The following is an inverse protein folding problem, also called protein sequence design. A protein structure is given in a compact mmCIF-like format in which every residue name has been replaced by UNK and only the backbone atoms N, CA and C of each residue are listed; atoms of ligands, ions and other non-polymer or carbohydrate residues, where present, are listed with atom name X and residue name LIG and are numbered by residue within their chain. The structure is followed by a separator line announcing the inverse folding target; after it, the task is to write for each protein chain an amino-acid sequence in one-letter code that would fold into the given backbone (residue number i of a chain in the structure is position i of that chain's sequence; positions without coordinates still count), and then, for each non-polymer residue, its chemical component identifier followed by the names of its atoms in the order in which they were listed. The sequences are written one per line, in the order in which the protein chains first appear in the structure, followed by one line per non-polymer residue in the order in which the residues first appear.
data_IF_660040923616
#
_entry.id   IF_660040923616
#
_cell.length_a   1.000
_cell.length_b   1.000
_cell.length_c   1.000
_cell.angle_alpha   90.00
_cell.angle_beta   90.00
_cell.angle_gamma   90.00
#
_symmetry.space_group_name_H-M   'P 1'
#
loop_
_entity.id
_entity.type
_entity.pdbx_description
1 polymer ?
#
# COMPACT_ATOMS: atom_id res chain seq x y z
N UNK A 1 -41.10 -7.93 13.34
CA UNK A 1 -40.30 -8.29 14.85
C UNK A 1 -38.64 -7.74 13.83
N UNK A 2 -38.60 -6.74 13.84
CA UNK A 2 -37.06 -6.25 13.15
C UNK A 2 -36.04 -6.01 14.72
N UNK A 3 -35.12 -6.73 14.97
CA UNK A 3 -33.94 -6.75 15.89
C UNK A 3 -33.18 -5.57 15.11
N UNK A 4 -33.53 -4.23 15.75
CA UNK A 4 -32.14 -3.39 15.61
C UNK A 4 -30.52 -3.85 16.36
N UNK A 5 -29.80 -4.52 15.28
CA UNK A 5 -28.66 -3.85 15.48
C UNK A 5 -27.95 -2.80 15.79
N UNK A 6 -27.51 -3.30 17.51
CA UNK A 6 -26.73 -2.16 18.05
C UNK A 6 -25.80 -1.28 17.59
N UNK A 7 -25.56 0.11 17.50
CA UNK A 7 -24.90 0.46 16.93
C UNK A 7 -23.50 0.95 17.62
N UNK A 8 -22.21 0.08 17.26
CA UNK A 8 -20.80 0.04 18.27
C UNK A 8 -20.58 1.66 18.43
N UNK A 9 -20.18 2.31 19.68
CA UNK A 9 -19.92 3.28 20.49
C UNK A 9 -18.88 3.90 19.65
N UNK A 10 -18.65 5.27 19.97
CA UNK A 10 -17.72 5.98 18.97
C UNK A 10 -16.30 5.42 19.65
N UNK A 11 -15.71 5.06 18.60
CA UNK A 11 -14.44 5.10 19.26
C UNK A 11 -13.80 6.46 19.24
N UNK A 12 -13.35 6.61 20.53
CA UNK A 12 -12.85 7.84 21.37
C UNK A 12 -11.12 7.92 21.06
N UNK A 13 -10.89 8.81 20.39
CA UNK A 13 -9.24 8.33 20.42
C UNK A 13 -8.66 9.46 21.41
N UNK A 14 -7.68 8.87 22.69
CA UNK A 14 -7.22 8.80 23.73
C UNK A 14 -6.56 10.54 24.00
N UNK A 15 -6.84 11.40 25.15
CA UNK A 15 -6.41 12.81 25.15
C UNK A 15 -5.18 13.14 24.90
N UNK A 16 -5.21 14.45 24.00
CA UNK A 16 -3.74 14.78 23.57
C UNK A 16 -2.52 15.22 24.07
N UNK A 17 -2.22 14.92 25.27
CA UNK A 17 -1.06 15.18 25.77
C UNK A 17 0.31 14.69 26.04
N UNK A 18 0.13 13.73 24.91
CA UNK A 18 1.37 12.94 24.66
C UNK A 18 1.62 12.42 22.86
N UNK A 19 2.48 12.30 22.68
CA UNK A 19 2.86 12.28 21.34
C UNK A 19 1.71 10.99 20.67
N UNK A 20 1.37 11.25 19.84
CA UNK A 20 -0.05 10.25 19.29
C UNK A 20 0.33 9.23 18.83
N UNK A 21 1.95 9.03 18.29
CA UNK A 21 2.01 7.90 17.87
C UNK A 21 2.47 6.60 18.36
N UNK A 22 2.70 6.66 19.34
CA UNK A 22 2.78 5.23 20.52
C UNK A 22 1.39 4.56 20.25
N UNK A 23 -0.11 5.75 20.77
CA UNK A 23 -1.08 5.31 20.30
C UNK A 23 -1.95 4.50 19.56
N UNK A 24 -1.73 5.84 18.34
CA UNK A 24 -2.05 5.14 16.62
C UNK A 24 -1.26 4.11 16.25
N UNK A 25 0.17 4.19 16.52
CA UNK A 25 0.96 2.60 16.49
C UNK A 25 0.28 1.31 17.00
N UNK A 26 0.06 1.55 18.08
CA UNK A 26 -0.19 0.36 19.04
C UNK A 26 -2.18 -0.02 18.85
N UNK A 27 -2.72 0.92 17.51
CA UNK A 27 -4.33 1.44 16.80
C UNK A 27 -3.96 0.38 15.87
N UNK A 28 -2.93 0.27 15.06
CA UNK A 28 -2.59 0.11 14.20
C UNK A 28 -1.96 -1.12 14.17
N UNK A 29 -1.51 -1.61 14.38
CA UNK A 29 -1.00 -2.90 15.02
C UNK A 29 -2.27 -4.01 15.33
N UNK A 30 -2.88 -3.55 16.47
CA UNK A 30 -4.26 -4.38 16.41
C UNK A 30 -5.24 -4.26 15.39
N UNK A 31 -5.32 -3.94 14.03
CA UNK A 31 -5.80 -3.76 13.18
C UNK A 31 -5.55 -4.72 12.02
N UNK A 32 -4.47 -5.50 12.04
CA UNK A 32 -3.90 -6.40 11.68
C UNK A 32 -4.26 -7.91 11.90
N UNK A 33 -4.51 -8.10 13.30
CA UNK A 33 -5.21 -9.17 13.64
C UNK A 33 -6.35 -10.24 13.00
N UNK A 34 -7.13 -9.08 12.40
CA UNK A 34 -8.07 -9.91 12.21
C UNK A 34 -7.94 -10.10 10.16
N UNK A 35 -7.30 -9.59 9.90
CA UNK A 35 -6.86 -9.86 8.59
C UNK A 35 -6.09 -10.90 7.73
N UNK A 36 -6.28 -11.71 6.93
CA UNK A 36 -6.24 -12.71 5.67
C UNK A 36 -4.33 -12.86 6.21
N UNK A 37 -3.99 -14.09 5.94
CA UNK A 37 -2.48 -14.67 6.36
C UNK A 37 -1.60 -14.15 5.03
N UNK A 38 -0.61 -13.85 4.99
CA UNK A 38 0.47 -13.47 3.52
C UNK A 38 -0.14 -12.18 2.73
N UNK A 39 -0.54 -11.20 3.66
CA UNK A 39 -0.97 -10.00 3.07
C UNK A 39 -0.41 -8.62 3.43
N UNK A 40 -0.23 -7.94 2.67
CA UNK A 40 0.67 -6.50 2.48
C UNK A 40 -0.21 -5.68 2.83
N UNK A 41 0.01 -4.63 4.43
CA UNK A 41 -1.20 -3.70 4.14
C UNK A 41 -0.90 -2.31 4.08
N UNK A 42 -1.14 -1.47 3.38
CA UNK A 42 -1.45 -0.22 2.93
C UNK A 42 -2.44 0.85 4.01
N UNK A 43 -1.78 0.83 5.17
CA UNK A 43 -2.87 1.81 6.05
C UNK A 43 -2.58 3.10 6.10
N UNK A 44 -3.93 3.81 5.70
CA UNK A 44 -3.78 5.49 5.94
C UNK A 44 -4.80 5.76 6.83
N UNK A 45 -3.67 7.62 7.81
CA UNK A 45 -4.49 7.65 9.02
C UNK A 45 -4.38 9.15 8.79
N UNK A 46 -5.73 9.64 8.57
CA UNK A 46 -6.07 10.96 8.26
C UNK A 46 -5.87 11.64 9.43
N UNK A 47 -5.49 12.53 8.91
CA UNK A 47 -5.23 13.47 10.50
C UNK A 47 -6.22 14.90 10.30
N UNK A 48 -6.51 15.51 11.58
CA UNK A 48 -7.29 16.66 11.53
C UNK A 48 -6.77 18.09 10.77
N UNK A 49 -6.02 17.95 10.79
CA UNK A 49 -5.14 19.16 9.87
C UNK A 49 -5.21 19.24 8.68
N UNK A 50 -5.59 17.78 7.86
CA UNK A 50 -5.99 17.33 6.23
C UNK A 50 -4.36 16.97 5.67
N UNK A 51 -3.29 16.74 7.33
CA UNK A 51 -2.29 15.39 7.24
C UNK A 51 -2.83 13.75 7.06
N UNK A 52 -1.97 13.24 6.68
CA UNK A 52 -1.93 11.83 6.57
C UNK A 52 -0.98 10.95 7.30
N UNK A 53 -0.83 10.20 8.06
CA UNK A 53 0.33 9.01 8.35
C UNK A 53 0.20 7.42 7.53
N UNK A 54 1.11 7.52 6.98
CA UNK A 54 0.99 6.35 6.40
C UNK A 54 1.86 5.23 6.98
N UNK A 55 1.87 3.71 7.30
CA UNK A 55 1.63 2.72 8.25
C UNK A 55 1.79 1.20 6.72
N UNK A 56 2.73 0.89 6.80
CA UNK A 56 3.09 -0.29 5.74
C UNK A 56 3.00 -1.47 7.03
N UNK A 57 2.15 -2.64 7.29
CA UNK A 57 2.16 -4.14 7.91
C UNK A 57 2.20 -5.21 7.29
N UNK A 58 2.54 -6.50 7.41
CA UNK A 58 2.20 -7.32 6.77
C UNK A 58 1.78 -8.59 7.95
N UNK A 59 0.44 -9.30 7.55
CA UNK A 59 -0.01 -10.48 7.99
C UNK A 59 1.31 -11.45 8.18
N UNK A 60 0.60 -12.21 9.26
CA UNK A 60 1.11 -13.61 9.20
C UNK A 60 2.45 -14.34 7.88
N UNK A 61 3.59 -14.77 7.93
CA UNK A 61 4.13 -14.99 6.64
C UNK A 61 4.15 -13.73 5.96
N UNK A 62 4.14 -13.18 5.68
CA UNK A 62 3.81 -12.05 4.22
C UNK A 62 5.03 -11.28 4.29
N UNK A 63 5.93 -10.77 5.85
CA UNK A 63 7.01 -9.93 5.26
C UNK A 63 7.95 -11.09 4.46
N UNK A 64 8.04 -12.24 4.89
CA UNK A 64 9.31 -13.25 4.08
C UNK A 64 8.24 -13.69 2.52
N UNK A 65 7.06 -13.46 2.46
CA UNK A 65 6.93 -13.58 0.82
C UNK A 65 6.60 -12.69 0.42
N UNK A 66 6.76 -11.38 0.95
CA UNK A 66 6.74 -10.27 -0.06
C UNK A 66 8.22 -9.94 -0.41
N UNK A 67 8.86 -10.08 0.24
CA UNK A 67 10.72 -10.41 -0.37
C UNK A 67 11.17 -10.83 -1.13
N UNK A 68 10.33 -12.08 -1.30
CA UNK A 68 10.46 -13.33 -2.58
C UNK A 68 9.68 -12.54 -3.80
N UNK A 69 8.54 -12.26 -3.83
CA UNK A 69 7.53 -11.35 -4.98
C UNK A 69 8.57 -10.19 -5.11
N UNK A 70 9.11 -9.61 -4.57
CA UNK A 70 10.10 -8.36 -4.90
C UNK A 70 11.14 -8.92 -5.47
N UNK A 71 11.68 -9.94 -5.09
CA UNK A 71 13.42 -10.66 -5.97
C UNK A 71 13.00 -10.69 -7.58
N UNK A 72 11.46 -11.72 -7.22
CA UNK A 72 11.24 -12.46 -8.66
C UNK A 72 10.81 -11.30 -9.73
N UNK A 73 10.10 -10.00 -9.13
CA UNK A 73 9.44 -9.03 -10.19
C UNK A 73 11.08 -8.75 -10.68
N UNK A 74 11.27 -8.03 -9.61
CA UNK A 74 13.18 -7.67 -10.04
C UNK A 74 13.89 -8.36 -11.08
N UNK A 75 13.83 -9.75 -10.72
CA UNK A 75 14.67 -10.32 -12.32
C UNK A 75 13.89 -10.70 -13.12
N UNK A 76 12.46 -10.49 -13.13
CA UNK A 76 11.67 -10.82 -13.88
C UNK A 76 11.47 -9.07 -15.08
N UNK A 77 12.28 -8.06 -14.63
CA UNK A 77 12.19 -6.89 -15.55
C UNK A 77 10.82 -5.93 -15.20
N UNK A 78 10.22 -6.69 -13.84
CA UNK A 78 8.88 -5.75 -13.37
C UNK A 78 9.16 -4.32 -13.30
N UNK A 79 8.71 -3.32 -13.97
CA UNK A 79 8.40 -2.06 -13.49
C UNK A 79 7.31 -1.42 -12.80
N UNK A 80 7.21 -0.42 -12.33
CA UNK A 80 6.25 0.18 -11.38
C UNK A 80 4.76 0.14 -11.67
N UNK A 81 4.66 0.06 -13.28
CA UNK A 81 3.47 0.10 -13.51
C UNK A 81 2.57 -1.34 -13.91
N UNK A 82 3.83 -2.23 -13.79
CA UNK A 82 3.29 -3.56 -13.02
C UNK A 82 2.94 -3.85 -12.16
N UNK A 83 3.83 -3.13 -11.30
CA UNK A 83 3.26 -3.14 -9.63
C UNK A 83 1.89 -2.57 -9.32
N UNK A 84 1.80 -1.51 -9.66
CA UNK A 84 0.52 -0.96 -9.48
C UNK A 84 -0.53 -1.84 -9.89
N UNK A 85 -0.70 -2.47 -11.10
CA UNK A 85 -1.51 -3.19 -11.99
C UNK A 85 -1.63 -4.40 -11.23
N UNK A 86 -0.53 -5.32 -11.11
CA UNK A 86 -1.00 -6.15 -10.12
C UNK A 86 -1.39 -5.61 -9.02
N UNK A 87 -0.88 -4.81 -7.82
CA UNK A 87 -1.43 -4.88 -6.68
C UNK A 87 -2.69 -4.34 -6.55
N UNK A 88 -3.32 -3.83 -7.68
CA UNK A 88 -4.73 -2.89 -7.39
C UNK A 88 -5.09 -3.96 -7.71
N UNK A 89 -5.26 -5.06 -8.91
CA UNK A 89 -6.26 -6.13 -9.38
C UNK A 89 -6.82 -7.15 -7.89
N UNK A 90 -5.80 -7.22 -7.34
CA UNK A 90 -6.67 -7.84 -5.68
C UNK A 90 -7.00 -7.33 -4.78
N UNK A 91 -6.99 -5.79 -4.80
CA UNK A 91 -6.45 -4.90 -3.66
C UNK A 91 -8.05 -5.02 -3.09
N UNK A 92 -8.26 -5.04 -1.57
CA UNK A 92 -9.45 -5.14 -1.02
C UNK A 92 -9.35 -3.70 -0.20
N UNK A 93 -10.20 -3.32 -0.13
CA UNK A 93 -10.07 -1.69 0.28
C UNK A 93 -11.05 -1.44 1.45
N UNK A 94 -10.21 -1.11 2.84
CA UNK A 94 -11.10 -1.08 3.89
C UNK A 94 -11.09 0.28 4.59
N UNK A 95 -12.49 1.00 4.55
CA UNK A 95 -12.04 2.26 5.31
C UNK A 95 -13.13 2.10 6.85
N UNK A 96 -12.42 2.95 7.74
CA UNK A 96 -12.99 2.74 9.18
C UNK A 96 -12.68 4.10 9.84
N UNK A 97 -13.75 5.41 9.45
CA UNK A 97 -13.20 6.99 10.48
C UNK A 97 -12.17 7.26 9.61
N UNK A 98 -11.49 7.83 9.87
CA UNK A 98 -9.97 8.39 9.74
C UNK A 98 -8.88 7.89 9.07
N UNK A 99 -9.38 6.21 8.98
CA UNK A 99 -8.68 5.43 8.64
C UNK A 99 -8.64 4.58 7.35
N UNK A 100 -7.69 4.42 6.59
CA UNK A 100 -8.31 3.48 4.91
C UNK A 100 -7.11 2.71 5.20
N UNK A 101 -7.55 1.16 4.68
CA UNK A 101 -6.79 0.02 4.86
C UNK A 101 -6.76 -0.16 3.39
N UNK A 102 -5.77 0.10 2.58
CA UNK A 102 -5.95 -1.34 1.40
C UNK A 102 -4.87 -2.55 1.57
N UNK A 103 -5.81 -3.75 1.59
CA UNK A 103 -4.78 -4.86 1.50
C UNK A 103 -4.95 -5.76 0.42
N UNK A 104 -3.59 -6.28 0.23
CA UNK A 104 -2.98 -6.54 -0.83
C UNK A 104 -2.74 -8.14 -0.45
N UNK A 105 -3.54 -9.15 -0.60
CA UNK A 105 -2.99 -10.53 -1.03
C UNK A 105 -2.04 -10.70 -1.76
N UNK A 106 -1.02 -11.22 -0.93
CA UNK A 106 0.37 -11.72 -1.73
C UNK A 106 0.53 -12.86 -2.68
N UNK A 107 -0.79 -14.08 -2.44
CA UNK A 107 -0.41 -15.45 -2.99
C UNK A 107 -0.46 -15.10 -4.63
N UNK A 108 -2.18 -14.33 -4.62
CA UNK A 108 -2.68 -13.75 -6.03
C UNK A 108 -1.43 -12.99 -6.60
N UNK A 109 -0.75 -11.95 -6.27
CA UNK A 109 0.43 -11.04 -6.46
C UNK A 109 1.25 -11.89 -7.07
N UNK A 110 1.67 -12.91 -6.29
CA UNK A 110 2.95 -13.97 -6.46
C UNK A 110 2.46 -14.59 -7.84
N UNK A 111 1.15 -15.23 -8.04
CA UNK A 111 0.87 -15.99 -9.22
C UNK A 111 0.95 -15.12 -10.54
N UNK A 112 0.51 -13.60 -10.35
CA UNK A 112 0.73 -12.74 -11.33
C UNK A 112 2.22 -12.27 -11.58
N UNK A 113 3.12 -12.40 -10.80
CA UNK A 113 4.81 -11.94 -10.95
C UNK A 113 4.81 -13.04 -11.74
N UNK A 114 4.85 -14.46 -11.37
CA UNK A 114 5.35 -15.48 -11.51
C UNK A 114 4.52 -15.85 -13.28
N UNK A 115 2.96 -15.62 -13.37
CA UNK A 115 3.03 -15.73 -15.04
C UNK A 115 3.36 -14.48 -16.20
N UNK A 116 3.82 -13.59 -15.15
CA UNK A 116 4.53 -12.11 -15.92
C UNK A 116 3.44 -11.43 -16.39
N UNK A 117 2.47 -11.15 -15.57
CA UNK A 117 1.80 -10.37 -15.61
C UNK A 117 2.08 -8.68 -16.21
N UNK A 118 1.68 -8.24 -17.22
CA UNK A 118 2.01 -6.85 -17.50
C UNK A 118 0.92 -5.82 -17.45
N UNK A 119 1.18 -4.64 -17.36
CA UNK A 119 0.19 -3.43 -16.74
C UNK A 119 -0.04 -3.25 -18.43
N UNK A 120 -1.58 -2.88 -18.81
CA UNK A 120 -1.90 -2.28 -20.32
C UNK A 120 -0.67 -1.15 -20.72
N UNK A 121 -0.70 -0.70 -21.80
CA UNK A 121 -0.24 0.79 -22.55
C UNK A 121 -0.96 1.98 -22.13
N UNK A 122 -1.70 1.82 -22.08
CA UNK A 122 -2.96 2.86 -21.48
C UNK A 122 -2.93 3.10 -20.35
N UNK A 123 -2.12 2.14 -19.03
CA UNK A 123 -1.99 2.82 -17.54
C UNK A 123 -0.41 2.89 -17.62
N UNK A 124 0.18 2.14 -18.51
CA UNK A 124 1.62 3.11 -18.38
C UNK A 124 1.71 4.41 -18.75
N UNK A 125 1.11 4.29 -19.48
CA UNK A 125 1.00 6.01 -20.35
C UNK A 125 -0.03 7.07 -19.62
N UNK A 126 -0.79 6.38 -18.82
CA UNK A 126 -1.29 7.42 -17.81
C UNK A 126 -0.26 7.78 -16.45
N UNK A 127 0.49 6.47 -16.15
CA UNK A 127 1.80 6.74 -14.88
C UNK A 127 2.94 7.68 -15.69
N UNK A 128 3.22 7.59 -16.56
CA UNK A 128 4.28 8.50 -17.26
C UNK A 128 3.72 9.85 -16.97
N UNK A 129 2.63 10.07 -17.41
CA UNK A 129 1.96 11.47 -17.40
C UNK A 129 1.86 12.16 -15.79
N UNK A 130 1.72 11.31 -15.05
CA UNK A 130 1.71 11.63 -13.71
C UNK A 130 3.25 11.86 -12.99
N UNK A 131 4.03 11.18 -13.04
CA UNK A 131 5.53 11.41 -12.80
C UNK A 131 5.93 12.59 -13.93
N UNK A 132 5.72 12.57 -15.20
CA UNK A 132 5.91 14.37 -15.80
C UNK A 132 5.27 15.73 -15.23
N UNK A 133 4.23 15.45 -14.32
CA UNK A 133 3.58 16.25 -13.78
C UNK A 133 3.95 16.55 -12.78
N UNK A 134 4.33 15.33 -11.94
CA UNK A 134 4.99 15.54 -10.15
C UNK A 134 6.19 16.37 -10.49
N UNK A 135 7.00 15.84 -11.75
CA UNK A 135 8.45 16.70 -11.66
C UNK A 135 8.44 18.38 -11.80
N UNK A 136 7.47 18.55 -12.77
CA UNK A 136 7.03 20.17 -13.25
C UNK A 136 6.58 20.49 -11.86
N UNK A 137 5.55 20.32 -11.36
CA UNK A 137 5.39 20.78 -10.31
C UNK A 137 6.12 21.29 -8.77
N UNK A 138 6.99 19.88 -8.87
CA UNK A 138 8.12 20.02 -7.53
C UNK A 138 9.14 20.94 -7.93
N UNK A 139 9.57 21.00 -9.22
CA UNK A 139 10.62 21.45 -9.67
C UNK A 139 11.47 20.65 -9.67
N UNK A 140 11.49 19.21 -9.75
CA UNK A 140 12.54 18.31 -9.88
C UNK A 140 13.03 17.88 -11.19
N UNK A 141 14.50 17.93 -11.72
CA UNK A 141 14.06 17.77 -12.65
C UNK A 141 13.33 15.90 -13.27
N UNK A 142 13.40 16.32 -14.08
CA UNK A 142 12.84 14.67 -14.53
C UNK A 142 13.88 14.28 -15.23
N UNK A 143 14.26 12.52 -14.57
CA UNK A 143 15.53 11.87 -14.63
C UNK A 143 15.44 11.71 -16.29
N UNK A 144 16.46 12.33 -16.68
CA UNK A 144 16.63 11.91 -17.87
C UNK A 144 17.11 11.03 -18.80
N UNK A 145 15.96 9.98 -18.27
CA UNK A 145 15.91 8.48 -18.96
C UNK A 145 14.30 8.99 -19.46
N UNK A 146 14.07 9.90 -20.15
CA UNK A 146 13.13 9.51 -20.95
C UNK A 146 12.96 8.60 -21.56
N UNK A 147 11.65 7.92 -21.47
CA UNK A 147 11.00 7.48 -20.24
C UNK A 147 10.69 6.19 -19.41
N UNK A 148 12.16 6.02 -18.89
CA UNK A 148 11.64 4.22 -18.00
C UNK A 148 11.62 4.67 -16.82
N UNK A 149 10.06 3.93 -16.71
CA UNK A 149 9.13 3.90 -15.58
C UNK A 149 10.21 3.60 -14.39
N UNK A 150 9.59 4.00 -12.85
CA UNK A 150 10.75 3.21 -11.87
C UNK A 150 11.00 1.56 -11.93
N UNK A 151 11.44 1.41 -11.53
CA UNK A 151 11.80 -0.24 -11.00
C UNK A 151 10.73 -0.47 -9.95
N UNK A 152 9.75 -1.67 -10.14
CA UNK A 152 9.37 -2.56 -9.33
C UNK A 152 9.53 -1.35 -7.73
N UNK A 153 7.73 -1.27 -7.31
CA UNK A 153 8.04 -0.48 -5.79
C UNK A 153 8.18 -1.13 -4.85
N UNK A 154 7.64 -2.46 -4.76
CA UNK A 154 8.09 -3.17 -3.39
C UNK A 154 6.60 -3.63 -2.78
N UNK A 155 6.34 -5.07 -2.51
CA UNK A 155 5.34 -5.25 -1.51
C UNK A 155 5.99 -6.30 -0.31
N UNK A 156 6.82 -6.21 -0.31
CA UNK A 156 8.30 -6.70 0.93
C UNK A 156 8.69 -5.68 1.64
N UNK A 157 9.07 -6.12 2.81
CA UNK A 157 9.73 -4.84 4.12
C UNK A 157 11.11 -4.49 3.66
N UNK A 158 11.77 -5.24 2.82
CA UNK A 158 13.64 -4.85 2.48
C UNK A 158 13.33 -4.36 1.31
N UNK A 159 12.28 -4.04 0.25
CA UNK A 159 12.78 -2.87 -0.64
C UNK A 159 11.24 -1.75 -0.28
N UNK A 160 10.57 -1.51 0.41
CA UNK A 160 9.91 -0.78 1.06
C UNK A 160 10.26 0.48 2.20
N UNK A 161 10.91 -0.45 3.06
CA UNK A 161 11.79 -0.03 4.43
C UNK A 161 12.98 0.15 3.98
N UNK A 162 13.95 -0.25 3.31
CA UNK A 162 15.09 0.28 2.49
C UNK A 162 15.23 1.82 2.33
N UNK A 163 16.34 2.62 3.25
CA UNK A 163 16.28 4.29 3.36
C UNK A 163 18.12 3.90 2.20
#
# INVERSE_FOLDING_TARGET
MTTALARPAGLQLPPLDLDPRPAERAFVDGLVDDLEPETFLWITVRQPDGGAHVYYRWTGGGRELGDRIDLAALTAGLDCADGFHIANRHLTDIERGPVRIQAHPLRPIQADVATGVRAPESERAGLRRVIHYAALESGQQEIARNPVLPRWLGVGPKLLTAR
#
